data_IF_349501551798
#
_entry.id   IF_349501551798
#
_cell.length_a   1.000
_cell.length_b   1.000
_cell.length_c   1.000
_cell.angle_alpha   90.00
_cell.angle_beta   90.00
_cell.angle_gamma   90.00
#
_symmetry.space_group_name_H-M   'P 1'
#
loop_
_entity.id
_entity.type
_entity.pdbx_description
1 polymer ?
#
# COMPACT_ATOMS: atom_id res chain seq x y z
N UNK A 1 -4.91 15.35 6.76
CA UNK A 1 -5.52 13.73 6.52
C UNK A 1 -5.44 12.87 7.82
N UNK A 2 -4.38 13.44 9.04
CA UNK A 2 -4.75 12.45 10.21
C UNK A 2 -6.08 12.80 10.83
N UNK A 3 -6.57 14.00 10.74
CA UNK A 3 -7.85 14.54 11.47
C UNK A 3 -9.27 13.38 11.17
N UNK A 4 -9.28 12.80 9.95
CA UNK A 4 -10.31 12.43 9.58
C UNK A 4 -10.88 11.11 10.46
N UNK A 5 -9.94 10.38 10.96
CA UNK A 5 -9.98 9.00 12.00
C UNK A 5 -10.33 10.01 13.31
N UNK A 6 -9.62 10.68 13.87
CA UNK A 6 -9.61 11.33 14.74
C UNK A 6 -11.22 11.72 15.11
N UNK A 7 -11.82 12.51 14.10
CA UNK A 7 -13.02 12.86 13.93
C UNK A 7 -13.83 12.12 14.31
N UNK A 8 -13.85 10.90 13.46
CA UNK A 8 -14.68 9.84 13.36
C UNK A 8 -14.70 9.34 14.70
N UNK A 9 -13.91 8.60 15.40
CA UNK A 9 -13.63 8.42 17.05
C UNK A 9 -14.27 8.96 17.66
N UNK A 10 -13.93 10.59 17.93
CA UNK A 10 -15.21 11.55 18.44
C UNK A 10 -15.71 11.42 18.55
N UNK A 11 -16.68 11.71 17.00
CA UNK A 11 -18.36 11.33 16.38
C UNK A 11 -18.85 10.39 17.70
N UNK A 12 -18.41 9.33 17.31
CA UNK A 12 -18.74 7.80 18.09
C UNK A 12 -18.52 7.83 19.10
N UNK A 13 -17.42 8.42 20.02
CA UNK A 13 -17.44 8.60 21.34
C UNK A 13 -18.82 9.22 21.82
N UNK A 14 -18.43 10.41 21.63
CA UNK A 14 -20.08 11.87 21.65
C UNK A 14 -21.27 11.30 21.33
N UNK A 15 -21.57 10.20 20.25
CA UNK A 15 -22.83 9.58 20.30
C UNK A 15 -23.19 8.43 21.39
N UNK A 16 -22.50 8.50 22.38
CA UNK A 16 -22.68 7.37 23.28
C UNK A 16 -22.65 5.90 23.23
N UNK A 17 -22.14 5.75 21.49
CA UNK A 17 -22.28 4.19 20.58
C UNK A 17 -21.33 3.21 21.70
N UNK A 18 -21.16 2.18 21.74
CA UNK A 18 -20.30 1.10 22.34
C UNK A 18 -19.02 1.14 21.07
N UNK A 19 -17.81 1.02 21.12
CA UNK A 19 -16.79 1.01 19.90
C UNK A 19 -16.77 -0.34 19.47
N UNK A 20 -17.14 -0.40 18.28
CA UNK A 20 -16.99 -1.84 17.88
C UNK A 20 -15.78 -2.52 17.52
N UNK A 21 -15.65 -3.80 17.70
CA UNK A 21 -13.88 -4.13 17.30
C UNK A 21 -14.04 -4.19 15.63
N UNK A 22 -14.88 -3.99 14.95
CA UNK A 22 -14.97 -4.02 13.02
C UNK A 22 -14.86 -2.29 13.32
N UNK A 23 -15.14 -1.88 14.27
CA UNK A 23 -14.53 0.22 14.00
C UNK A 23 -13.23 0.12 14.32
N UNK A 24 -12.62 -0.56 14.90
CA UNK A 24 -11.34 -1.01 15.66
C UNK A 24 -10.16 -1.28 14.36
N UNK A 25 -10.76 -2.38 13.65
CA UNK A 25 -10.34 -2.78 12.64
C UNK A 25 -10.22 -1.73 11.55
N UNK A 26 -11.34 -1.41 11.11
CA UNK A 26 -11.27 -0.23 10.21
C UNK A 26 -10.52 0.93 10.21
N UNK A 27 -10.33 1.33 11.35
CA UNK A 27 -9.56 2.94 11.81
C UNK A 27 -7.81 1.78 11.65
N UNK A 28 -7.69 0.84 11.92
CA UNK A 28 -6.21 0.33 12.19
C UNK A 28 -6.11 0.17 10.58
N UNK A 29 -6.78 -0.12 9.66
CA UNK A 29 -6.12 -0.46 8.16
C UNK A 29 -6.06 1.17 7.64
N UNK A 30 -7.46 2.45 8.12
CA UNK A 30 -7.16 3.71 7.48
C UNK A 30 -5.66 4.12 7.95
N UNK A 31 -5.43 4.15 9.15
CA UNK A 31 -4.35 4.68 10.23
C UNK A 31 -3.26 3.94 9.07
N UNK A 32 -3.17 2.71 9.01
CA UNK A 32 -2.05 2.30 8.26
C UNK A 32 -1.78 2.46 6.98
N UNK A 33 -2.70 2.79 6.27
CA UNK A 33 -2.57 3.12 4.79
C UNK A 33 -2.33 5.03 5.15
N UNK A 34 -3.02 5.68 5.89
CA UNK A 34 -2.29 7.04 5.57
C UNK A 34 -0.70 6.81 5.75
N UNK A 35 -0.32 6.55 7.31
CA UNK A 35 1.37 6.02 7.23
C UNK A 35 1.64 5.71 5.94
N UNK A 36 1.28 4.65 5.14
CA UNK A 36 2.05 4.09 4.09
C UNK A 36 2.32 5.08 3.00
N UNK A 37 0.95 6.13 3.03
CA UNK A 37 0.68 7.65 1.90
C UNK A 37 1.95 9.07 2.49
N UNK A 38 1.94 8.31 3.91
CA UNK A 38 2.71 9.37 4.28
C UNK A 38 4.42 9.42 3.92
N UNK A 39 5.10 8.36 3.78
CA UNK A 39 5.96 7.55 3.31
C UNK A 39 6.08 7.79 1.22
N UNK A 40 5.05 7.50 0.70
CA UNK A 40 4.85 7.64 -0.56
C UNK A 40 5.52 8.95 -0.95
N UNK A 41 4.84 10.05 -0.24
CA UNK A 41 4.51 11.82 -0.04
C UNK A 41 5.74 12.01 -0.20
N UNK A 42 6.91 11.28 0.75
CA UNK A 42 8.10 11.85 1.57
C UNK A 42 8.96 11.38 0.15
N UNK A 43 8.99 9.82 -0.36
CA UNK A 43 10.20 9.63 -1.07
C UNK A 43 9.24 10.39 -2.37
N UNK A 44 8.44 10.92 -2.76
CA UNK A 44 8.13 11.56 -4.09
C UNK A 44 8.97 12.96 -3.92
N UNK A 45 9.07 13.63 -2.92
CA UNK A 45 9.40 14.69 -2.70
C UNK A 45 11.02 14.81 -2.57
N UNK A 46 11.37 13.79 -1.91
CA UNK A 46 13.09 13.53 -1.86
C UNK A 46 13.47 12.96 -3.73
N UNK A 47 12.77 12.49 -4.17
CA UNK A 47 13.14 12.10 -5.36
C UNK A 47 13.19 13.52 -6.51
N UNK A 48 12.00 14.31 -6.69
CA UNK A 48 11.85 15.56 -6.66
C UNK A 48 13.10 16.36 -6.44
N UNK A 49 13.67 16.71 -5.02
CA UNK A 49 14.48 17.62 -5.06
C UNK A 49 16.16 16.88 -5.19
N UNK A 50 16.38 15.53 -6.14
CA UNK A 50 17.58 14.67 -6.39
C UNK A 50 18.00 14.00 -5.11
N UNK A 51 17.42 13.50 -4.59
CA UNK A 51 18.00 12.89 -3.14
C UNK A 51 17.32 11.48 -2.80
N UNK A 52 17.96 10.72 -4.01
CA UNK A 52 17.37 9.20 -3.70
C UNK A 52 17.80 8.91 -2.70
N UNK A 53 18.72 8.48 -2.07
CA UNK A 53 19.24 7.40 -1.09
C UNK A 53 18.05 7.16 0.61
N UNK A 54 16.78 8.16 0.26
CA UNK A 54 15.44 7.70 1.38
C UNK A 54 14.84 6.79 0.53
N UNK A 55 14.06 7.19 -1.02
CA UNK A 55 13.47 6.23 -1.69
C UNK A 55 14.27 4.78 -1.83
N UNK A 56 15.33 4.05 -1.49
CA UNK A 56 15.55 2.94 -2.06
C UNK A 56 15.59 2.21 -0.48
N UNK A 57 15.89 3.20 0.56
CA UNK A 57 15.56 2.31 2.08
C UNK A 57 14.27 2.12 2.20
N UNK A 58 13.72 2.62 1.94
CA UNK A 58 11.97 1.87 2.35
C UNK A 58 10.98 1.61 1.50
N UNK A 59 11.57 1.34 0.13
CA UNK A 59 10.96 0.66 -0.92
C UNK A 59 10.93 -1.20 -0.22
N UNK A 60 11.54 -1.59 0.22
CA UNK A 60 11.58 -2.98 0.40
C UNK A 60 10.74 -3.00 1.57
N UNK A 61 10.56 -1.91 2.45
CA UNK A 61 9.44 -2.39 3.84
C UNK A 61 8.02 -1.99 3.01
N UNK A 62 7.80 -1.30 2.26
CA UNK A 62 6.48 -0.84 1.71
C UNK A 62 6.52 -2.04 0.60
N UNK A 63 7.31 -2.19 -0.01
CA UNK A 63 7.07 -3.59 -0.99
C UNK A 63 6.39 -4.81 -0.29
N UNK A 64 6.92 -5.33 1.13
CA UNK A 64 6.22 -6.10 1.94
C UNK A 64 5.16 -5.71 2.88
N UNK A 65 5.03 -4.52 3.12
CA UNK A 65 3.69 -4.13 3.51
C UNK A 65 2.35 -4.28 2.77
N UNK A 66 2.31 -3.89 1.45
CA UNK A 66 1.56 -4.67 0.28
C UNK A 66 0.65 -5.45 1.07
N UNK A 67 1.12 -6.91 1.53
CA UNK A 67 -0.01 -8.34 2.09
C UNK A 67 -0.59 -7.69 3.12
N UNK A 68 -0.22 -6.66 4.10
CA UNK A 68 -0.24 -7.04 5.39
C UNK A 68 -1.94 -5.50 5.20
N UNK A 69 -1.14 -4.90 4.73
CA UNK A 69 -2.42 -3.65 3.99
C UNK A 69 -3.21 -4.47 3.18
N UNK A 70 -3.87 -5.03 2.47
CA UNK A 70 -4.62 -5.55 1.90
C UNK A 70 -5.28 -6.74 2.47
N UNK A 71 -4.51 -7.69 3.38
CA UNK A 71 -5.44 -8.33 4.27
C UNK A 71 -6.16 -7.29 5.11
N UNK A 72 -5.70 -5.93 5.92
CA UNK A 72 -6.03 -5.14 6.92
C UNK A 72 -7.64 -4.51 5.71
N UNK A 73 -7.26 -4.71 4.81
CA UNK A 73 -8.12 -3.53 3.97
C UNK A 73 -9.74 -4.69 3.85
N UNK A 74 -9.44 -5.84 3.53
CA UNK A 74 -10.43 -7.02 3.45
C UNK A 74 -11.34 -7.13 4.73
N UNK A 75 -10.41 -7.31 5.16
CA UNK A 75 -10.87 -7.43 7.11
C UNK A 75 -11.96 -6.66 7.46
N UNK A 76 -11.36 -4.72 7.06
CA UNK A 76 -11.87 -4.09 7.58
C UNK A 76 -13.23 -3.63 6.58
N UNK A 77 -13.39 -4.29 5.61
CA UNK A 77 -14.60 -4.13 4.62
C UNK A 77 -15.53 -5.44 5.15
N UNK A 78 -14.64 -6.85 5.50
CA UNK A 78 -15.87 -7.90 6.03
C UNK A 78 -16.40 -7.29 7.14
N UNK A 79 -15.84 -6.60 7.94
CA UNK A 79 -15.65 -6.14 9.45
C UNK A 79 -17.21 -4.98 9.30
N UNK A 80 -16.91 -4.27 8.19
CA UNK A 80 -18.07 -3.32 7.97
C UNK A 80 -19.55 -3.91 6.88
N UNK A 81 -19.39 -4.76 6.54
CA UNK A 81 -20.23 -5.71 6.08
C UNK A 81 -21.05 -6.56 7.40
N UNK A 82 -20.14 -6.91 8.20
CA UNK A 82 -20.44 -7.83 9.51
C UNK A 82 -21.54 -6.93 10.65
N UNK A 83 -21.44 -5.62 10.51
CA UNK A 83 -21.48 -4.92 11.24
C UNK A 83 -22.93 -4.36 11.03
N UNK A 84 -23.01 -4.08 9.46
CA UNK A 84 -23.94 -3.72 9.09
C UNK A 84 -25.25 -5.05 9.10
N UNK A 85 -24.91 -6.07 8.99
CA UNK A 85 -26.21 -7.35 9.21
C UNK A 85 -26.15 -7.50 10.86
N UNK A 86 -25.39 -7.46 11.62
CA UNK A 86 -25.50 -7.32 13.20
C UNK A 86 -26.86 -6.38 13.38
N UNK A 87 -26.19 -4.99 13.20
CA UNK A 87 -27.19 -3.86 13.24
C UNK A 87 -28.91 -3.94 12.56
N UNK A 88 -28.66 -4.64 11.61
CA UNK A 88 -29.90 -4.61 11.00
C UNK A 88 -30.71 -3.50 10.16
N UNK A 89 -29.25 -2.16 10.47
CA UNK A 89 -29.36 -0.87 9.86
C UNK A 89 -28.52 -0.11 10.17
N UNK A 90 -28.75 1.21 9.52
CA UNK A 90 -27.51 1.86 9.44
C UNK A 90 -27.47 2.89 10.98
N UNK A 91 -26.77 2.14 11.77
CA UNK A 91 -26.36 2.30 13.06
C UNK A 91 -25.12 3.58 12.57
N UNK A 92 -25.01 4.61 13.46
CA UNK A 92 -23.44 5.56 13.75
C UNK A 92 -22.22 4.80 13.34
N UNK A 93 -22.09 3.76 14.56
CA UNK A 93 -21.12 2.59 14.18
C UNK A 93 -20.85 1.77 13.01
N UNK A 94 -21.77 1.95 12.02
CA UNK A 94 -21.53 0.73 11.16
C UNK A 94 -21.48 2.05 9.83
N UNK A 95 -21.98 3.09 9.96
CA UNK A 95 -21.57 4.33 8.93
C UNK A 95 -20.28 5.10 9.01
N UNK A 96 -20.00 4.49 10.50
CA UNK A 96 -18.38 5.56 11.19
C UNK A 96 -17.36 3.65 10.14
N UNK A 97 -17.78 2.96 10.48
CA UNK A 97 -16.56 1.80 9.75
C UNK A 97 -16.84 1.76 8.62
N UNK A 98 -17.96 1.76 7.85
CA UNK A 98 -18.27 1.73 6.59
C UNK A 98 -17.38 2.54 5.52
N UNK A 99 -17.59 4.49 6.50
CA UNK A 99 -16.65 5.34 5.67
C UNK A 99 -15.12 5.14 6.28
N UNK A 100 -14.82 4.28 6.84
CA UNK A 100 -13.24 3.74 7.66
C UNK A 100 -12.60 3.40 6.65
N UNK A 101 -13.43 1.96 5.94
CA UNK A 101 -13.32 0.94 5.11
C UNK A 101 -13.01 1.54 3.96
N UNK A 102 -14.70 2.36 3.13
CA UNK A 102 -14.10 2.93 2.13
C UNK A 102 -12.67 3.57 2.04
N UNK A 103 -12.17 4.35 2.93
CA UNK A 103 -11.21 5.32 2.98
C UNK A 103 -10.06 4.46 2.62
N UNK A 104 -9.90 3.35 3.26
CA UNK A 104 -8.90 2.39 3.56
C UNK A 104 -8.77 1.75 1.92
N UNK A 105 -9.90 1.21 1.47
CA UNK A 105 -9.98 0.70 0.13
C UNK A 105 -9.84 2.00 -0.32
N UNK A 106 -9.92 3.36 -1.11
CA UNK A 106 -9.41 4.19 -2.12
C UNK A 106 -7.85 4.31 -1.53
N UNK A 107 -7.41 4.78 -0.56
CA UNK A 107 -5.64 4.81 -0.23
C UNK A 107 -4.86 3.40 -0.33
N UNK A 108 -5.64 2.14 -0.70
CA UNK A 108 -5.22 1.09 -0.91
C UNK A 108 -4.60 0.95 -2.84
N UNK A 109 -5.72 1.63 -3.53
CA UNK A 109 -5.82 1.71 -4.31
C UNK A 109 -5.09 2.73 -5.49
N UNK A 110 -5.32 3.60 -4.47
CA UNK A 110 -4.35 5.04 -4.97
C UNK A 110 -3.07 5.07 -4.89
N UNK A 111 -2.15 4.18 -3.86
CA UNK A 111 -0.62 3.73 -3.85
C UNK A 111 -0.25 2.79 -4.05
N UNK A 112 -1.23 1.13 -4.60
CA UNK A 112 -0.42 0.48 -5.03
C UNK A 112 -0.98 -0.22 -6.29
N UNK A 113 -1.77 0.58 -6.95
CA UNK A 113 -2.49 0.21 -8.13
C UNK A 113 -2.20 1.81 -9.05
N UNK A 114 -3.13 2.69 -8.87
CA UNK A 114 -3.77 3.31 -10.05
C UNK A 114 -3.87 5.18 -8.97
N UNK A 115 -3.02 5.71 -9.54
CA UNK A 115 -3.17 7.45 -8.72
C UNK A 115 -5.01 7.98 -8.80
N UNK A 116 -5.70 7.66 -7.65
CA UNK A 116 -7.37 8.80 -7.62
C UNK A 116 -7.08 10.39 -7.75
N UNK A 117 -5.82 10.86 -6.87
CA UNK A 117 -5.33 12.17 -7.06
C UNK A 117 -5.00 12.82 -8.54
N UNK A 118 -5.50 12.76 -9.89
CA UNK A 118 -4.93 13.26 -11.16
C UNK A 118 -5.75 14.61 -11.50
N UNK A 119 -7.03 14.50 -10.27
CA UNK A 119 -7.41 15.35 -10.63
C UNK A 119 -7.52 16.81 -10.25
N UNK A 120 -6.17 16.97 -9.87
CA UNK A 120 -5.34 18.24 -9.25
C UNK A 120 -5.02 18.96 -10.68
N UNK A 121 -4.44 18.61 -11.68
CA UNK A 121 -3.80 18.81 -12.76
C UNK A 121 -4.56 18.79 -13.97
N UNK A 122 -5.08 19.46 -15.20
CA UNK A 122 -6.43 19.78 -16.11
C UNK A 122 -6.14 18.96 -16.96
N UNK A 123 -4.75 18.52 -17.44
CA UNK A 123 -4.17 17.43 -18.31
C UNK A 123 -4.89 16.04 -18.06
N UNK A 124 -4.46 15.74 -17.27
CA UNK A 124 -4.65 14.03 -16.37
C UNK A 124 -6.09 13.90 -16.25
N UNK A 125 -7.14 14.71 -15.90
CA UNK A 125 -8.56 14.90 -16.17
C UNK A 125 -8.77 14.59 -17.56
N UNK A 126 -8.29 15.50 -18.41
CA UNK A 126 -8.79 15.59 -20.10
C UNK A 126 -8.24 13.93 -20.50
N UNK A 127 -6.71 13.48 -20.43
CA UNK A 127 -6.88 12.08 -20.86
C UNK A 127 -7.67 11.32 -20.12
N UNK A 128 -8.08 11.10 -18.77
CA UNK A 128 -8.96 10.26 -18.22
C UNK A 128 -10.65 10.75 -19.21
N UNK A 129 -11.18 11.50 -19.44
CA UNK A 129 -12.38 12.17 -20.52
C UNK A 129 -11.54 11.47 -21.48
N UNK A 130 -11.09 11.58 -22.09
CA UNK A 130 -10.66 10.95 -23.94
C UNK A 130 -10.48 9.30 -23.12
N UNK A 131 -10.81 8.43 -22.88
CA UNK A 131 -10.31 6.76 -22.47
C UNK A 131 -9.03 6.89 -22.34
N UNK A 132 -7.84 7.79 -22.19
CA UNK A 132 -6.73 7.34 -21.43
C UNK A 132 -6.75 6.67 -20.16
N UNK A 133 -7.67 6.28 -19.54
CA UNK A 133 -7.64 5.82 -17.98
C UNK A 133 -6.76 6.40 -17.12
N UNK A 134 -6.30 5.41 -15.93
CA UNK A 134 -5.77 5.96 -14.85
C UNK A 134 -4.65 5.60 -15.28
N UNK A 135 -3.84 6.66 -14.51
CA UNK A 135 -2.20 7.18 -14.42
C UNK A 135 -1.93 5.60 -13.30
N UNK A 136 -0.99 5.37 -13.68
CA UNK A 136 -0.07 4.11 -12.67
C UNK A 136 0.24 4.86 -11.34
N UNK A 137 -0.05 4.53 -10.05
CA UNK A 137 0.52 5.36 -8.86
C UNK A 137 2.37 5.72 -9.01
N UNK A 138 2.45 6.38 -8.56
CA UNK A 138 4.15 6.83 -8.63
C UNK A 138 5.01 5.58 -7.28
N UNK A 139 4.13 5.34 -6.31
CA UNK A 139 5.17 4.55 -5.76
C UNK A 139 4.77 2.77 -6.80
N UNK A 140 3.70 2.26 -6.99
CA UNK A 140 2.97 1.56 -7.93
C UNK A 140 4.60 0.99 -9.24
N UNK A 141 5.17 1.96 -10.47
CA UNK A 141 5.95 2.54 -10.66
C UNK A 141 7.46 2.05 -9.73
N UNK A 142 7.87 2.59 -8.47
CA UNK A 142 8.81 3.12 -8.35
C UNK A 142 8.95 1.26 -7.47
N UNK A 143 7.74 0.42 -6.96
CA UNK A 143 7.47 -1.14 -6.78
C UNK A 143 8.12 -1.69 -7.23
N UNK A 144 7.41 -1.71 -9.06
CA UNK A 144 7.58 -2.33 -10.24
C UNK A 144 9.33 -2.11 -10.53
N UNK A 145 9.50 -1.70 -10.49
CA UNK A 145 11.04 -0.79 -10.98
C UNK A 145 12.42 -1.75 -10.05
N UNK A 146 11.78 -1.35 -8.81
CA UNK A 146 12.80 -2.22 -7.94
C UNK A 146 12.47 -3.72 -7.75
N UNK A 147 11.48 -4.41 -7.80
CA UNK A 147 11.53 -5.96 -8.19
C UNK A 147 12.13 -6.01 -9.29
N UNK A 148 11.82 -5.21 -10.59
CA UNK A 148 12.59 -5.56 -11.72
C UNK A 148 14.33 -5.95 -11.45
N UNK A 149 14.46 -4.88 -10.77
CA UNK A 149 16.09 -4.42 -10.11
C UNK A 149 16.14 -5.82 -9.47
N UNK A 150 15.53 -5.88 -8.34
CA UNK A 150 16.10 -7.32 -7.51
C UNK A 150 15.89 -8.62 -8.46
N UNK A 151 15.32 -8.73 -9.35
CA UNK A 151 15.13 -10.49 -9.82
C UNK A 151 16.36 -10.60 -10.43
N UNK A 152 16.28 -9.54 -11.44
CA UNK A 152 18.32 -9.10 -12.35
C UNK A 152 19.49 -9.35 -11.35
N UNK A 153 19.50 -9.11 -10.03
CA UNK A 153 20.64 -9.21 -8.92
C UNK A 153 20.66 -10.86 -8.74
N UNK A 154 19.43 -11.25 -8.63
CA UNK A 154 19.42 -12.83 -7.82
C UNK A 154 19.97 -13.59 -9.34
N UNK A 155 19.66 -13.21 -10.46
CA UNK A 155 19.99 -14.07 -11.73
C UNK A 155 21.13 -13.58 -12.41
N UNK A 156 22.13 -13.07 -11.79
CA UNK A 156 23.07 -12.90 -12.00
C UNK A 156 24.08 -13.56 -10.78
N UNK A 157 23.77 -13.17 -9.49
CA UNK A 157 24.22 -14.55 -8.36
C UNK A 157 24.30 -15.52 -8.41
N UNK A 158 23.07 -16.20 -9.09
CA UNK A 158 22.82 -17.78 -9.60
C UNK A 158 23.81 -18.33 -10.58
N UNK A 159 23.91 -16.90 -11.47
CA UNK A 159 24.59 -17.52 -13.10
C UNK A 159 26.26 -17.41 -12.06
N UNK A 160 26.75 -16.77 -10.99
CA UNK A 160 28.03 -16.51 -10.97
C UNK A 160 28.35 -17.89 -9.83
N UNK A 161 27.12 -18.34 -9.01
CA UNK A 161 27.09 -19.63 -8.10
C UNK A 161 27.31 -20.71 -9.02
N UNK A 162 26.98 -20.85 -10.38
CA UNK A 162 26.67 -21.98 -11.20
C UNK A 162 28.42 -22.30 -11.94
N UNK A 163 28.75 -20.99 -12.32
CA UNK A 163 29.99 -21.16 -12.86
C UNK A 163 31.32 -21.08 -11.73
N UNK A 164 31.13 -20.25 -10.34
CA UNK A 164 31.98 -20.82 -9.15
C UNK A 164 32.00 -22.36 -9.44
N UNK A 165 31.16 -23.17 -9.03
CA UNK A 165 30.94 -24.70 -9.11
C UNK A 165 31.20 -25.94 -10.24
N UNK A 166 30.71 -24.99 -11.00
CA UNK A 166 31.88 -25.20 -12.31
C UNK A 166 33.40 -25.61 -12.70
N UNK A 167 34.07 -24.29 -11.95
CA UNK A 167 35.02 -24.66 -12.20
C UNK A 167 35.80 -25.43 -10.66
N UNK A 168 35.21 -25.22 -9.72
CA UNK A 168 35.56 -26.12 -8.60
C UNK A 168 35.65 -27.45 -8.86
N UNK A 169 34.51 -28.17 -9.70
CA UNK A 169 34.70 -29.17 -9.99
C UNK A 169 35.63 -29.80 -11.41
N UNK A 170 35.92 -28.75 -11.93
CA UNK A 170 37.19 -29.04 -13.05
C UNK A 170 38.71 -29.01 -11.96
N UNK A 171 38.56 -28.75 -11.14
CA UNK A 171 39.69 -28.51 -10.16
C UNK A 171 40.28 -29.24 -9.69
N UNK A 172 39.18 -30.49 -9.58
CA UNK A 172 39.13 -31.49 -8.56
C UNK A 172 41.04 -32.53 -8.62
N UNK A 173 41.80 -32.28 -7.62
CA UNK A 173 42.77 -33.22 -7.98
C UNK A 173 42.98 -34.55 -7.81
N UNK A 174 43.40 -35.22 -8.94
CA UNK A 174 43.41 -37.06 -8.71
C UNK A 174 44.31 -37.04 -7.12
N UNK A 175 43.71 -37.58 -6.55
CA UNK A 175 43.88 -38.36 -5.33
C UNK A 175 44.81 -39.29 -5.98
N UNK A 176 46.03 -39.61 -5.85
CA UNK A 176 47.16 -40.80 -6.49
C UNK A 176 46.87 -41.43 -5.29
#
# INVERSE_FOLDING_TARGET
>A
MVAVPGLVVWAVIRSGNPISFSLIVAMAAACFMLLIGTFALRIKSETAQGRRPFGQRWLPWLSQAQWPALVLVVAAVAGAGFQLWVDGRWSGVAIATGVCSLLAVLEYINYYHVQLQNFDHMPDLKRFMAGGGFRESHLAKALRSFRARKRRLNTVEEQMGHEQRSASALYRPKAD
#
